data_IF_999315361438
#
_entry.id   IF_999315361438
#
_cell.length_a   1.000
_cell.length_b   1.000
_cell.length_c   1.000
_cell.angle_alpha   90.00
_cell.angle_beta   90.00
_cell.angle_gamma   90.00
#
_symmetry.space_group_name_H-M   'P 1'
#
loop_
_entity.id
_entity.type
_entity.pdbx_description
1 polymer ?
#
# COMPACT_ATOMS: atom_id res chain seq x y z
N UNK A 1 -27.64 -3.99 -0.26
CA UNK A 1 -27.66 -3.25 0.92
C UNK A 1 -27.98 -4.62 1.91
N UNK A 2 -27.12 -5.08 2.99
CA UNK A 2 -28.31 -5.43 3.87
C UNK A 2 -29.47 -5.01 4.92
N UNK A 3 -30.35 -5.90 5.10
CA UNK A 3 -31.45 -4.91 5.96
C UNK A 3 -31.21 -4.03 6.60
N UNK A 4 -30.52 -3.97 7.68
CA UNK A 4 -30.39 -3.36 8.47
C UNK A 4 -29.83 -1.64 8.11
N UNK A 5 -28.94 -1.88 6.90
CA UNK A 5 -28.27 -0.84 6.55
C UNK A 5 -29.43 0.40 5.74
N UNK A 6 -30.53 -0.09 5.08
CA UNK A 6 -31.37 0.62 4.33
C UNK A 6 -31.98 1.36 5.24
N UNK A 7 -32.88 0.75 6.68
CA UNK A 7 -33.09 1.29 7.57
C UNK A 7 -32.44 2.38 8.27
N UNK A 8 -31.36 2.34 8.46
CA UNK A 8 -30.29 3.24 8.96
C UNK A 8 -29.80 4.62 8.21
N UNK A 9 -30.18 4.21 6.86
CA UNK A 9 -29.89 5.47 5.81
C UNK A 9 -31.26 6.09 6.07
N UNK A 10 -32.45 5.22 5.82
CA UNK A 10 -34.16 5.95 5.46
C UNK A 10 -34.00 7.27 7.26
N UNK A 11 -33.24 6.35 8.57
CA UNK A 11 -33.67 6.87 9.70
C UNK A 11 -32.57 8.61 9.49
N UNK A 12 -31.49 7.91 9.16
CA UNK A 12 -30.46 9.16 8.78
C UNK A 12 -30.78 10.59 8.11
N UNK A 13 -31.58 10.05 6.66
CA UNK A 13 -31.95 10.97 5.98
C UNK A 13 -33.72 11.75 6.53
N UNK A 14 -34.22 11.22 7.22
CA UNK A 14 -35.47 12.04 7.80
C UNK A 14 -34.88 12.66 8.92
N UNK A 15 -34.01 12.20 9.50
CA UNK A 15 -33.04 13.62 10.43
C UNK A 15 -32.38 14.54 9.95
N UNK A 16 -32.01 14.28 8.68
CA UNK A 16 -31.15 15.48 8.33
C UNK A 16 -31.85 16.58 7.53
N UNK A 17 -33.60 15.63 7.39
CA UNK A 17 -34.65 16.73 6.77
C UNK A 17 -35.56 17.48 7.74
N UNK A 18 -34.83 17.14 9.16
CA UNK A 18 -35.56 17.95 10.17
C UNK A 18 -37.16 16.92 10.68
N UNK A 19 -37.36 15.60 10.04
CA UNK A 19 -38.49 15.28 10.16
C UNK A 19 -38.88 14.45 11.15
N UNK A 20 -40.67 14.22 11.97
CA UNK A 20 -40.92 13.46 12.42
C UNK A 20 -41.03 11.96 11.85
N UNK A 21 -41.37 11.02 12.12
CA UNK A 21 -41.89 9.52 11.77
C UNK A 21 -43.55 9.97 11.16
N UNK A 22 -44.12 10.60 11.93
CA UNK A 22 -45.57 11.15 11.50
C UNK A 22 -45.14 11.88 10.41
N UNK A 23 -44.59 12.84 10.02
CA UNK A 23 -44.46 13.96 9.56
C UNK A 23 -44.00 12.93 7.85
N UNK A 24 -42.85 12.22 7.95
CA UNK A 24 -42.42 11.64 6.68
C UNK A 24 -43.45 10.34 6.22
N UNK A 25 -44.25 9.80 7.18
CA UNK A 25 -45.73 9.11 7.02
C UNK A 25 -46.79 10.18 5.92
N UNK A 26 -47.01 11.12 6.49
CA UNK A 26 -47.53 12.08 5.43
C UNK A 26 -47.53 12.15 4.09
N UNK A 27 -46.31 12.43 4.18
CA UNK A 27 -45.71 12.87 2.60
C UNK A 27 -45.28 11.84 1.94
N UNK A 28 -44.70 9.89 2.50
CA UNK A 28 -44.84 8.88 1.75
C UNK A 28 -46.30 8.19 1.76
N UNK A 29 -47.32 8.27 2.36
CA UNK A 29 -48.35 7.35 2.49
C UNK A 29 -48.30 6.15 2.53
N UNK A 30 -47.44 5.57 3.91
CA UNK A 30 -46.66 4.44 4.68
C UNK A 30 -47.59 4.50 6.08
N UNK A 31 -47.74 3.41 6.64
CA UNK A 31 -48.09 3.54 7.82
C UNK A 31 -47.22 3.55 8.58
N UNK A 32 -47.32 4.34 9.89
CA UNK A 32 -46.17 4.61 11.07
C UNK A 32 -45.65 3.37 11.31
N UNK A 33 -46.12 2.41 11.59
CA UNK A 33 -45.80 1.07 12.40
C UNK A 33 -44.80 0.43 11.13
N UNK A 34 -45.28 0.75 9.64
CA UNK A 34 -44.48 0.34 8.51
C UNK A 34 -42.83 1.39 8.45
N UNK A 35 -43.13 2.28 8.91
CA UNK A 35 -41.57 3.29 8.56
C UNK A 35 -40.75 2.96 9.81
N UNK A 36 -41.38 2.68 11.03
CA UNK A 36 -40.77 2.43 12.69
C UNK A 36 -40.00 0.77 12.17
N UNK A 37 -40.25 -0.23 11.64
CA UNK A 37 -39.88 -1.61 11.13
C UNK A 37 -38.93 -1.78 10.15
N UNK A 38 -38.83 -0.26 9.60
CA UNK A 38 -37.99 -0.33 8.16
C UNK A 38 -36.77 0.55 8.96
N UNK A 39 -37.34 1.53 9.82
CA UNK A 39 -35.95 2.03 10.57
C UNK A 39 -34.88 1.27 11.38
N UNK A 40 -36.15 0.47 12.26
CA UNK A 40 -35.51 -0.69 12.89
C UNK A 40 -34.97 -1.97 12.04
N UNK A 41 -34.68 -2.04 11.23
CA UNK A 41 -34.23 -3.13 10.39
C UNK A 41 -35.02 -4.34 10.60
N UNK A 42 -36.61 -4.18 11.04
CA UNK A 42 -37.30 -5.39 11.43
C UNK A 42 -37.81 -5.83 9.62
N UNK A 43 -38.07 -4.91 9.34
CA UNK A 43 -38.92 -5.91 7.69
C UNK A 43 -38.39 -4.85 6.31
N UNK A 44 -37.94 -5.30 5.22
CA UNK A 44 -37.28 -5.13 3.98
C UNK A 44 -38.55 -4.46 3.18
N UNK A 45 -39.02 -3.38 3.15
CA UNK A 45 -39.86 -2.22 2.09
C UNK A 45 -39.39 -2.88 0.43
N UNK A 46 -40.56 -3.12 -0.21
CA UNK A 46 -40.71 -3.68 -1.70
C UNK A 46 -39.68 -2.16 -2.38
N UNK A 47 -39.44 -2.32 -3.51
CA UNK A 47 -38.81 -1.74 -4.36
C UNK A 47 -39.70 -0.35 -4.67
N UNK A 48 -40.74 -0.42 -5.04
CA UNK A 48 -41.47 0.66 -4.93
C UNK A 48 -42.09 1.47 -3.75
N UNK A 49 -42.47 1.20 -2.58
CA UNK A 49 -41.56 1.49 -0.80
C UNK A 49 -41.13 2.50 -0.81
N UNK A 50 -39.65 1.77 -1.25
CA UNK A 50 -38.35 2.46 -0.95
C UNK A 50 -38.58 3.79 -2.30
N UNK A 51 -38.79 3.91 -3.37
CA UNK A 51 -39.25 5.22 -3.77
C UNK A 51 -39.63 5.95 -3.20
N UNK A 52 -41.20 5.74 -2.94
CA UNK A 52 -42.30 6.38 -2.30
C UNK A 52 -41.15 7.19 -0.74
N UNK A 53 -40.65 6.50 0.12
CA UNK A 53 -39.66 7.22 0.84
C UNK A 53 -39.05 7.92 0.64
N UNK A 54 -37.79 7.97 -0.51
CA UNK A 54 -37.26 8.41 -0.58
C UNK A 54 -37.23 10.08 -1.38
N UNK A 55 -38.49 9.60 -2.35
CA UNK A 55 -39.25 11.02 -2.89
C UNK A 55 -39.69 11.96 -1.30
N UNK A 56 -40.31 11.31 -0.80
CA UNK A 56 -40.46 12.64 -0.14
C UNK A 56 -39.45 12.79 0.65
N UNK A 57 -38.43 12.38 0.79
CA UNK A 57 -36.76 13.14 1.28
C UNK A 57 -36.08 13.53 0.13
N UNK A 58 -36.86 14.09 -0.97
CA UNK A 58 -36.02 15.13 -1.91
C UNK A 58 -34.54 13.57 -2.45
N UNK A 59 -35.07 12.53 -2.25
CA UNK A 59 -33.95 11.49 -2.93
C UNK A 59 -34.33 10.85 -3.82
N UNK A 60 -33.34 10.64 -5.07
CA UNK A 60 -33.70 9.54 -5.83
C UNK A 60 -33.53 8.13 -5.21
N UNK A 61 -33.41 7.24 -5.83
CA UNK A 61 -33.17 5.70 -5.74
C UNK A 61 -31.40 5.43 -6.27
N UNK A 62 -31.56 6.63 -6.70
CA UNK A 62 -30.02 6.21 -7.51
C UNK A 62 -28.86 7.43 -6.41
N UNK A 63 -29.58 8.28 -5.36
CA UNK A 63 -28.67 8.66 -4.29
C UNK A 63 -28.62 7.75 -3.40
N UNK A 64 -29.18 6.50 -3.03
CA UNK A 64 -28.62 5.44 -2.64
C UNK A 64 -27.94 4.52 -2.82
N UNK A 65 -27.75 4.73 -4.66
CA UNK A 65 -26.56 3.88 -4.79
C UNK A 65 -25.37 5.04 -5.04
N UNK A 66 -25.26 6.04 -5.11
CA UNK A 66 -24.28 7.37 -5.01
C UNK A 66 -22.84 6.43 -4.03
N UNK A 67 -23.35 5.73 -3.04
CA UNK A 67 -22.28 5.23 -1.91
C UNK A 67 -22.08 4.15 -2.11
N UNK A 68 -22.81 3.16 -3.07
CA UNK A 68 -22.94 1.81 -3.42
C UNK A 68 -22.33 1.99 -5.17
N UNK A 69 -22.11 2.86 -5.60
CA UNK A 69 -21.69 3.37 -6.86
C UNK A 69 -20.31 3.88 -7.19
N UNK A 70 -20.09 4.44 -5.85
CA UNK A 70 -18.41 4.61 -5.36
C UNK A 70 -17.88 3.05 -4.66
N UNK A 71 -18.56 2.36 -4.15
CA UNK A 71 -18.40 0.89 -3.88
C UNK A 71 -18.20 -0.14 -5.37
N UNK A 72 -18.80 0.26 -5.99
CA UNK A 72 -18.80 -0.35 -7.39
C UNK A 72 -17.84 0.57 -8.39
N UNK A 73 -17.91 1.58 -8.16
CA UNK A 73 -16.87 2.13 -9.35
C UNK A 73 -14.87 1.66 -8.49
N UNK A 74 -15.54 1.63 -7.30
CA UNK A 74 -14.14 0.95 -6.40
C UNK A 74 -13.44 -0.49 -7.05
N UNK A 75 -14.90 -1.44 -6.80
CA UNK A 75 -15.04 -2.56 -6.74
C UNK A 75 -14.53 -3.12 -9.04
N UNK A 76 -14.91 -1.86 -9.65
CA UNK A 76 -14.88 -2.09 -11.08
C UNK A 76 -13.44 -1.30 -11.43
N UNK A 77 -13.33 -0.10 -10.65
CA UNK A 77 -12.20 0.29 -11.08
C UNK A 77 -10.72 -1.13 -10.43
N UNK A 78 -11.04 -1.62 -9.23
CA UNK A 78 -9.79 -2.34 -8.77
C UNK A 78 -9.91 -4.46 -9.52
N UNK A 79 -11.02 -4.37 -10.13
CA UNK A 79 -11.21 -5.50 -10.99
C UNK A 79 -10.40 -6.69 -10.74
N UNK A 80 -10.83 -7.10 -9.24
CA UNK A 80 -10.68 -8.30 -8.85
C UNK A 80 -11.94 -8.73 -7.96
N UNK A 81 -13.15 -9.77 -8.49
CA UNK A 81 -13.79 -10.11 -7.29
C UNK A 81 -13.22 -10.70 -5.92
N UNK A 82 -13.67 -9.91 -5.50
CA UNK A 82 -12.87 -9.49 -3.53
C UNK A 82 -13.98 -10.44 -2.76
N UNK A 83 -13.66 -11.38 -2.03
CA UNK A 83 -14.55 -12.39 -1.53
C UNK A 83 -15.06 -11.49 -0.30
N UNK A 84 -15.87 -11.05 -0.03
CA UNK A 84 -16.71 -10.47 0.56
C UNK A 84 -16.39 -10.34 2.24
N UNK A 85 -15.93 -11.63 2.11
CA UNK A 85 -14.97 -12.15 3.81
C UNK A 85 -13.64 -11.88 3.80
N UNK A 86 -12.82 -11.16 2.86
CA UNK A 86 -11.29 -11.15 3.17
C UNK A 86 -10.78 -9.91 2.88
N UNK A 87 -11.18 -8.84 2.45
CA UNK A 87 -10.38 -8.09 1.14
C UNK A 87 -9.94 -6.17 2.44
N UNK A 88 -10.88 -5.99 3.18
CA UNK A 88 -10.37 -4.69 3.35
C UNK A 88 -9.46 -5.05 4.75
N UNK A 89 -9.36 -6.14 5.80
CA UNK A 89 -8.70 -6.27 6.89
C UNK A 89 -7.43 -6.49 6.63
N UNK A 90 -7.43 -7.81 5.36
CA UNK A 90 -6.40 -8.10 4.33
C UNK A 90 -5.57 -7.24 3.92
N UNK A 91 -5.78 -5.75 3.03
CA UNK A 91 -4.99 -4.61 2.52
C UNK A 91 -4.62 -3.87 3.82
N UNK A 92 -5.63 -3.49 4.80
CA UNK A 92 -4.86 -3.17 6.08
C UNK A 92 -3.54 -3.92 7.09
N UNK A 93 -4.26 -4.85 6.59
CA UNK A 93 -2.63 -6.11 7.69
C UNK A 93 -1.79 -5.61 6.59
N UNK A 94 -1.50 -5.90 5.59
CA UNK A 94 -0.86 -5.89 4.55
C UNK A 94 0.69 -4.84 4.53
N UNK A 95 -0.62 -3.60 4.54
CA UNK A 95 -0.02 -2.69 4.54
C UNK A 95 1.01 -1.98 6.16
N UNK A 96 -0.10 -2.96 7.34
CA UNK A 96 0.87 -2.79 8.60
C UNK A 96 1.86 -3.32 8.68
N UNK A 97 2.06 -4.63 7.99
CA UNK A 97 2.93 -5.37 7.53
C UNK A 97 4.41 -4.79 6.73
N UNK A 98 4.01 -3.98 6.01
CA UNK A 98 4.57 -3.37 5.04
C UNK A 98 5.04 -2.41 5.49
N UNK A 99 4.92 -1.50 6.50
CA UNK A 99 5.52 -0.04 6.66
C UNK A 99 6.56 -0.52 8.11
N UNK A 100 5.98 -1.80 8.85
CA UNK A 100 7.05 -2.28 10.06
C UNK A 100 7.94 -2.64 9.58
N UNK A 101 8.21 -3.78 8.72
CA UNK A 101 8.88 -4.87 7.87
C UNK A 101 10.10 -3.50 7.32
N UNK A 102 9.35 -2.39 6.68
CA UNK A 102 9.97 -1.20 6.03
C UNK A 102 11.20 -0.81 7.18
N UNK A 103 10.40 -0.11 8.02
CA UNK A 103 11.32 0.54 9.68
C UNK A 103 12.73 -1.02 9.86
N UNK A 104 12.47 -2.05 9.58
CA UNK A 104 13.36 -3.34 10.32
C UNK A 104 14.59 -3.39 9.37
N UNK A 105 13.74 -3.38 7.95
CA UNK A 105 14.78 -3.71 6.71
C UNK A 105 15.82 -2.62 6.90
N UNK A 106 15.30 -1.26 6.91
CA UNK A 106 15.96 0.02 6.98
C UNK A 106 17.21 -0.46 7.93
N UNK A 107 16.84 -0.92 9.60
CA UNK A 107 18.12 -0.89 10.46
C UNK A 107 18.85 -2.23 9.89
N UNK A 108 18.28 -3.06 9.49
CA UNK A 108 19.00 -4.29 9.09
C UNK A 108 20.25 -3.88 7.61
N UNK A 109 20.03 -2.94 6.98
CA UNK A 109 20.82 -2.49 6.46
C UNK A 109 21.86 -1.39 6.59
N UNK A 110 21.80 -0.75 7.73
CA UNK A 110 22.66 -0.02 8.25
C UNK A 110 23.13 -0.49 8.94
N UNK A 111 23.27 -2.01 9.17
CA UNK A 111 24.02 -3.46 10.49
C UNK A 111 24.92 -3.55 9.10
N UNK A 112 24.29 -4.29 7.47
CA UNK A 112 25.18 -4.65 6.76
C UNK A 112 26.09 -3.69 6.11
N UNK A 113 25.69 -2.19 5.86
CA UNK A 113 26.55 -1.45 5.48
C UNK A 113 27.53 -1.28 6.83
N UNK A 114 27.73 -1.52 7.77
CA UNK A 114 28.72 -1.47 8.90
C UNK A 114 29.69 -2.26 8.62
N UNK A 115 29.15 -4.05 8.30
CA UNK A 115 29.81 -4.81 8.07
C UNK A 115 30.56 -4.88 7.11
N UNK A 116 29.68 -4.98 5.69
CA UNK A 116 30.32 -4.27 4.43
C UNK A 116 31.49 -3.58 4.72
N UNK A 117 31.08 -2.27 5.33
CA UNK A 117 32.42 -1.35 5.20
C UNK A 117 33.79 -1.96 6.21
N UNK A 118 33.24 -2.46 7.22
CA UNK A 118 34.50 -3.23 8.20
C UNK A 118 35.33 -4.23 7.10
N UNK A 119 34.83 -5.02 6.76
CA UNK A 119 35.32 -5.92 5.87
C UNK A 119 35.84 -5.24 4.33
N UNK A 120 35.66 -4.52 3.77
CA UNK A 120 36.58 -3.56 2.55
C UNK A 120 37.83 -3.23 3.54
N UNK A 121 37.94 -2.54 4.95
CA UNK A 121 38.64 -2.29 5.61
C UNK A 121 39.56 -3.12 6.01
N UNK A 122 39.17 -4.06 6.93
CA UNK A 122 39.95 -4.58 7.05
C UNK A 122 40.14 -6.18 7.09
N UNK A 123 39.44 -6.90 5.67
CA UNK A 123 39.41 -7.86 5.55
C UNK A 123 38.41 -9.17 6.37
N UNK A 124 37.63 -8.33 7.32
CA UNK A 124 36.90 -9.33 8.13
C UNK A 124 35.37 -8.91 8.46
N UNK A 125 34.70 -9.25 9.31
CA UNK A 125 33.35 -9.26 9.33
C UNK A 125 33.60 -8.59 10.52
N UNK A 126 32.44 -7.77 11.26
CA UNK A 126 32.89 -6.75 12.62
C UNK A 126 32.25 -7.63 13.85
N UNK A 127 30.66 -8.22 13.22
CA UNK A 127 30.60 -9.39 14.48
C UNK A 127 30.54 -10.63 13.61
N UNK A 128 31.53 -11.33 13.07
CA UNK A 128 31.99 -12.65 12.15
C UNK A 128 30.78 -12.62 11.31
N UNK A 129 31.42 -13.86 10.68
CA UNK A 129 30.73 -14.00 9.30
C UNK A 129 29.31 -14.98 9.39
N UNK A 130 29.06 -15.39 10.70
CA UNK A 130 27.78 -16.10 10.90
C UNK A 130 26.74 -15.24 11.12
N UNK A 131 27.21 -14.07 12.10
CA UNK A 131 26.31 -13.04 12.01
C UNK A 131 25.79 -12.44 10.33
N UNK A 132 26.62 -12.02 10.08
CA UNK A 132 26.49 -11.58 8.16
C UNK A 132 25.65 -12.24 7.35
N UNK A 133 25.65 -13.74 7.56
CA UNK A 133 24.72 -14.55 6.86
C UNK A 133 23.54 -14.33 7.22
N UNK A 134 23.83 -14.49 8.79
CA UNK A 134 21.72 -14.42 9.16
C UNK A 134 21.42 -12.89 8.74
N UNK A 135 22.00 -12.12 8.95
CA UNK A 135 21.55 -10.50 8.80
C UNK A 135 21.05 -10.36 7.26
N UNK A 136 21.75 -10.92 6.51
CA UNK A 136 21.43 -11.05 5.27
C UNK A 136 20.48 -11.68 4.77
N UNK A 137 19.94 -12.81 5.50
CA UNK A 137 18.61 -13.99 5.02
C UNK A 137 17.61 -13.22 6.28
N UNK A 138 17.57 -12.37 7.21
CA UNK A 138 16.63 -11.93 7.85
C UNK A 138 16.42 -10.15 6.88
N UNK A 139 17.39 -9.76 6.29
CA UNK A 139 17.14 -8.59 5.31
C UNK A 139 16.28 -8.65 4.43
N UNK A 140 16.92 -10.41 3.41
CA UNK A 140 16.10 -10.80 2.37
C UNK A 140 14.69 -10.88 2.57
N UNK A 141 14.34 -11.60 3.74
CA UNK A 141 12.84 -11.96 4.20
C UNK A 141 11.56 -10.21 4.33
N UNK A 142 12.65 -9.13 5.47
CA UNK A 142 12.24 -8.16 5.81
C UNK A 142 11.81 -7.12 4.04
N UNK A 143 12.45 -7.39 3.45
CA UNK A 143 12.78 -5.74 2.28
C UNK A 143 11.74 -6.58 1.72
N UNK A 144 11.61 -8.24 1.42
CA UNK A 144 10.50 -8.55 0.42
C UNK A 144 8.95 -8.37 0.76
N UNK A 145 8.96 -8.58 2.35
CA UNK A 145 7.43 -7.98 3.07
C UNK A 145 7.48 -6.42 3.24
N UNK A 146 8.56 -5.47 2.99
CA UNK A 146 8.37 -4.79 2.57
C UNK A 146 7.86 -4.25 1.55
N UNK A 147 8.42 -4.54 0.56
CA UNK A 147 8.23 -4.42 -1.23
C UNK A 147 6.94 -4.92 -1.46
N UNK A 148 6.42 -6.15 -0.88
CA UNK A 148 5.08 -6.53 -1.16
C UNK A 148 3.91 -5.90 -0.62
N UNK A 149 4.26 -4.84 -0.07
CA UNK A 149 3.49 -3.68 0.18
C UNK A 149 2.98 -2.81 -0.84
N UNK A 150 4.09 -2.63 -1.40
CA UNK A 150 3.96 -2.12 -2.92
C UNK A 150 3.60 -2.68 -4.31
N UNK A 151 4.03 -3.58 -4.19
CA UNK A 151 3.14 -4.97 -4.64
C UNK A 151 1.62 -4.49 -4.72
N UNK A 152 0.82 -4.28 -3.73
CA UNK A 152 -0.92 -3.97 -3.35
C UNK A 152 -0.84 -2.61 -3.55
N UNK A 153 0.00 -1.72 -3.28
CA UNK A 153 0.07 -0.36 -3.92
C UNK A 153 -0.16 -0.08 -5.12
N UNK A 154 0.35 -0.62 -6.19
CA UNK A 154 0.78 -0.83 -7.52
C UNK A 154 -0.99 -1.57 -7.83
N UNK A 155 -1.77 -2.64 -7.55
CA UNK A 155 -2.78 -3.07 -7.47
C UNK A 155 -3.56 -2.16 -6.88
N UNK A 156 -3.87 -1.57 -6.01
CA UNK A 156 -4.83 -0.78 -5.44
C UNK A 156 -5.33 0.56 -6.38
N UNK A 157 -3.63 1.28 -6.95
CA UNK A 157 -3.90 2.29 -7.62
C UNK A 157 -3.31 2.01 -8.93
N UNK A 158 -3.87 0.69 -9.45
CA UNK A 158 -3.92 0.06 -11.23
C UNK A 158 -2.67 0.96 -11.80
N UNK A 159 -1.28 0.40 -10.95
CA UNK A 159 0.17 0.93 -11.38
C UNK A 159 0.36 -0.11 -11.90
N UNK A 160 0.33 -1.33 -13.06
CA UNK A 160 1.31 -1.95 -13.39
C UNK A 160 2.45 -1.99 -13.14
N UNK A 161 2.98 -0.45 -13.57
CA UNK A 161 4.85 -0.30 -13.50
C UNK A 161 5.11 -0.56 -12.29
N UNK A 162 4.67 -0.32 -11.12
CA UNK A 162 5.15 -0.19 -9.86
C UNK A 162 4.65 -1.66 -9.01
N UNK A 163 3.86 -2.26 -9.68
CA UNK A 163 3.93 -3.58 -9.40
C UNK A 163 4.97 -4.79 -10.24
N UNK A 164 5.02 -4.48 -11.28
CA UNK A 164 6.32 -5.32 -12.12
C UNK A 164 7.48 -4.32 -11.19
N UNK A 165 7.66 -3.61 -11.39
CA UNK A 165 9.31 -2.74 -10.53
C UNK A 165 9.48 -2.79 -8.95
N UNK A 166 8.15 -3.31 -8.13
CA UNK A 166 8.69 -3.80 -6.79
C UNK A 166 8.86 -4.94 -6.84
N UNK A 167 8.22 -5.85 -7.84
CA UNK A 167 8.38 -7.37 -7.79
C UNK A 167 10.16 -7.40 -8.43
N UNK A 168 10.77 -6.84 -9.31
CA UNK A 168 12.13 -6.93 -9.66
C UNK A 168 13.11 -6.47 -8.73
N UNK A 169 12.48 -5.07 -8.01
CA UNK A 169 13.58 -5.17 -6.92
C UNK A 169 14.11 -6.20 -5.67
N UNK A 170 12.66 -6.70 -5.58
CA UNK A 170 12.61 -7.95 -4.23
C UNK A 170 13.75 -9.34 -5.00
N UNK A 171 13.60 -9.66 -6.41
CA UNK A 171 14.67 -10.02 -7.36
C UNK A 171 16.14 -9.79 -6.98
N UNK A 172 15.76 -8.79 -7.45
CA UNK A 172 17.58 -7.76 -7.72
C UNK A 172 18.24 -7.94 -5.99
N UNK A 173 17.63 -7.74 -5.52
CA UNK A 173 17.77 -7.20 -3.80
C UNK A 173 18.08 -8.75 -3.18
N UNK A 174 17.36 -9.81 -3.62
CA UNK A 174 17.43 -11.54 -3.52
C UNK A 174 19.18 -11.72 -3.92
N UNK A 175 18.76 -11.41 -5.31
CA UNK A 175 20.16 -12.51 -5.53
C UNK A 175 21.34 -11.45 -5.60
N UNK A 176 21.53 -10.14 -5.12
CA UNK A 176 22.84 -9.47 -4.56
C UNK A 176 23.17 -10.37 -3.44
N UNK A 177 22.02 -10.16 -2.24
CA UNK A 177 22.10 -11.14 -0.82
C UNK A 177 23.29 -12.23 -1.08
N UNK A 178 21.97 -13.03 -1.34
CA UNK A 178 22.51 -14.66 -1.69
C UNK A 178 24.14 -14.70 -2.72
N UNK A 179 24.20 -13.44 -3.46
CA UNK A 179 25.49 -13.65 -3.98
C UNK A 179 26.61 -13.43 -3.33
N UNK A 180 26.69 -12.62 -2.16
CA UNK A 180 27.70 -11.90 -1.33
C UNK A 180 27.36 -13.27 0.09
N UNK A 181 26.81 -14.06 0.30
CA UNK A 181 26.70 -15.02 1.04
C UNK A 181 26.91 -16.03 0.45
N UNK A 182 27.37 -16.54 -0.32
CA UNK A 182 27.93 -17.73 -1.44
C UNK A 182 29.27 -17.15 -1.70
N UNK A 183 29.62 -15.93 -2.19
CA UNK A 183 30.98 -15.52 -1.99
C UNK A 183 31.53 -15.64 -0.96
N UNK A 184 31.39 -15.27 0.43
CA UNK A 184 32.09 -15.49 1.23
C UNK A 184 33.07 -16.66 1.43
N UNK A 185 32.67 -17.44 1.25
CA UNK A 185 33.52 -18.73 1.13
C UNK A 185 34.40 -19.46 0.00
N UNK A 186 33.87 -18.76 -1.36
CA UNK A 186 34.35 -19.03 -2.48
C UNK A 186 35.68 -18.41 -3.28
N UNK A 187 35.19 -16.76 -3.30
CA UNK A 187 35.90 -15.89 -4.17
C UNK A 187 35.77 -16.21 -5.36
N UNK A 188 34.40 -16.07 -5.89
CA UNK A 188 34.27 -16.66 -7.35
C UNK A 188 34.41 -15.36 -7.96
N UNK A 189 33.98 -13.73 -7.71
CA UNK A 189 34.23 -12.20 -8.18
C UNK A 189 35.27 -11.63 -7.34
N UNK A 190 36.10 -11.06 -8.13
CA UNK A 190 37.06 -9.89 -7.75
C UNK A 190 35.88 -8.32 -6.97
N UNK A 191 35.90 -8.52 -6.06
CA UNK A 191 35.25 -7.32 -5.46
C UNK A 191 34.83 -6.11 -6.20
N UNK A 192 36.05 -5.53 -6.94
CA UNK A 192 35.81 -4.30 -8.30
C UNK A 192 34.39 -4.90 -9.08
N UNK A 193 34.56 -6.40 -9.52
CA UNK A 193 33.48 -6.21 -10.35
C UNK A 193 31.75 -6.74 -9.98
N UNK A 194 32.02 -7.39 -8.80
CA UNK A 194 30.76 -7.09 -7.99
C UNK A 194 30.52 -5.95 -7.92
N UNK A 195 30.75 -5.01 -7.20
CA UNK A 195 30.86 -3.38 -6.78
C UNK A 195 30.31 -2.71 -8.22
N UNK A 196 30.62 -3.06 -9.06
CA UNK A 196 30.00 -2.75 -10.77
C UNK A 196 28.44 -3.49 -10.74
N UNK A 197 28.14 -4.41 -10.47
CA UNK A 197 27.44 -4.81 -10.74
C UNK A 197 26.27 -4.83 -9.60
N UNK A 198 26.90 -4.57 -8.44
CA UNK A 198 25.99 -3.89 -7.49
C UNK A 198 25.59 -2.46 -8.05
N UNK A 199 26.05 -1.86 -8.31
CA UNK A 199 25.82 -0.12 -8.70
C UNK A 199 25.16 -0.46 -10.35
N UNK A 200 25.24 -0.91 -10.75
CA UNK A 200 24.26 -1.27 -12.07
C UNK A 200 23.05 -2.09 -11.59
N UNK A 201 22.62 -2.47 -11.27
CA UNK A 201 21.59 -3.44 -10.24
C UNK A 201 20.59 -2.20 -9.55
N UNK A 202 21.79 -1.87 -8.43
CA UNK A 202 20.56 -1.00 -7.63
C UNK A 202 20.20 0.49 -8.26
N UNK A 203 20.99 0.88 -9.14
CA UNK A 203 20.53 1.74 -9.72
C UNK A 203 19.96 1.77 -11.10
N UNK A 204 19.30 0.39 -11.35
CA UNK A 204 18.24 0.49 -12.36
C UNK A 204 16.84 0.10 -11.48
N UNK A 205 17.35 -0.60 -10.74
CA UNK A 205 15.89 -0.77 -9.40
C UNK A 205 15.51 0.45 -8.89
N UNK A 206 16.21 1.20 -8.37
CA UNK A 206 15.69 2.51 -7.63
C UNK A 206 15.72 3.43 -9.24
N UNK A 207 15.82 3.60 -10.18
CA UNK A 207 15.84 4.26 -11.24
C UNK A 207 14.04 4.04 -11.72
N UNK A 208 13.92 2.99 -12.16
CA UNK A 208 12.51 2.03 -12.18
C UNK A 208 11.44 2.33 -11.37
N UNK A 209 11.82 2.04 -10.01
CA UNK A 209 10.66 1.92 -9.11
C UNK A 209 10.55 3.58 -8.24
N UNK A 210 11.81 4.38 -8.59
CA UNK A 210 11.20 5.68 -8.69
C UNK A 210 10.55 6.38 -9.50
N UNK A 211 10.93 5.93 -11.03
CA UNK A 211 10.07 6.47 -11.91
C UNK A 211 8.15 5.87 -11.62
N UNK A 212 8.11 4.80 -11.64
CA UNK A 212 6.57 4.10 -10.95
C UNK A 212 6.18 4.88 -9.68
N UNK A 213 6.79 5.40 -9.10
CA UNK A 213 6.44 6.45 -7.73
C UNK A 213 5.51 7.48 -8.59
N UNK A 214 6.35 8.52 -9.31
CA UNK A 214 6.06 9.69 -10.06
C UNK A 214 4.55 9.57 -10.74
N UNK A 215 4.39 8.09 -11.25
CA UNK A 215 3.64 7.67 -12.07
C UNK A 215 2.01 7.44 -11.04
N UNK A 216 2.32 7.47 -9.98
CA UNK A 216 1.45 7.22 -8.40
C UNK A 216 0.49 8.58 -8.36
N UNK A 217 -0.78 8.57 -8.80
CA UNK A 217 -1.62 9.36 -8.71
C UNK A 217 -2.09 9.16 -7.19
N UNK A 218 -3.33 10.30 -7.18
CA UNK A 218 -4.64 10.65 -5.72
C UNK A 218 -3.98 10.22 -3.86
N UNK A 219 -2.41 10.41 -4.76
CA UNK A 219 -1.74 10.13 -2.82
C UNK A 219 -0.92 11.72 -2.66
N UNK A 220 -1.11 12.43 -3.33
CA UNK A 220 -0.36 14.34 -3.17
C UNK A 220 0.96 14.21 -3.61
N UNK A 221 2.09 15.14 -3.26
CA UNK A 221 3.13 15.46 -3.77
C UNK A 221 4.12 14.08 -3.07
N UNK A 222 3.84 13.58 -2.11
CA UNK A 222 4.88 12.28 -1.82
C UNK A 222 5.47 11.66 -2.30
N UNK A 223 4.78 10.32 -3.00
CA UNK A 223 5.20 9.71 -3.65
C UNK A 223 6.00 10.44 -5.46
N UNK A 224 5.79 11.72 -5.36
CA UNK A 224 6.37 12.33 -6.61
C UNK A 224 7.33 12.95 -5.89
N UNK A 225 8.19 13.14 -4.25
CA UNK A 225 9.03 13.46 -4.37
C UNK A 225 9.95 12.50 -3.81
N UNK A 226 9.58 11.46 -3.46
CA UNK A 226 10.78 10.04 -3.23
C UNK A 226 10.69 9.76 -4.50
N UNK A 227 9.83 9.54 -5.76
CA UNK A 227 10.12 9.08 -6.93
C UNK A 227 11.15 10.14 -7.53
N UNK A 228 11.57 11.23 -7.33
CA UNK A 228 12.68 11.60 -8.10
C UNK A 228 13.86 11.34 -7.15
N UNK A 229 13.82 11.53 -5.90
CA UNK A 229 15.34 11.49 -4.94
C UNK A 229 15.74 9.89 -5.13
N UNK A 230 14.52 8.60 -5.57
CA UNK A 230 15.19 7.78 -6.18
C UNK A 230 15.79 7.51 -7.30
N UNK A 231 15.46 8.49 -8.24
CA UNK A 231 15.85 8.49 -9.41
C UNK A 231 16.83 9.25 -9.40
N UNK A 232 17.22 10.08 -8.81
CA UNK A 232 18.83 10.29 -8.45
C UNK A 232 19.79 9.62 -7.77
N UNK A 233 19.50 8.70 -6.57
CA UNK A 233 19.76 7.47 -5.69
C UNK A 233 20.34 6.71 -7.13
N UNK A 234 19.19 6.16 -7.92
CA UNK A 234 19.64 5.26 -9.05
C UNK A 234 20.43 5.96 -10.13
N UNK A 235 20.41 7.12 -10.33
CA UNK A 235 21.55 8.02 -11.58
C UNK A 235 22.67 7.73 -10.76
N UNK A 236 23.01 8.23 -9.13
CA UNK A 236 24.56 7.90 -8.91
C UNK A 236 24.66 6.81 -9.03
N UNK A 237 23.78 5.53 -8.14
CA UNK A 237 24.36 4.21 -8.40
C UNK A 237 24.92 4.24 -9.93
N UNK A 238 24.13 4.50 -11.09
CA UNK A 238 24.65 3.85 -12.42
C UNK A 238 26.09 4.79 -12.88
N UNK A 239 26.49 6.14 -12.52
CA UNK A 239 28.18 6.27 -12.65
C UNK A 239 28.62 5.58 -12.02
N UNK A 240 28.40 5.02 -11.04
CA UNK A 240 29.54 3.98 -9.85
C UNK A 240 30.57 5.12 -9.22
N UNK A 241 30.66 6.31 -9.53
CA UNK A 241 31.19 7.28 -8.57
C UNK A 241 30.40 7.99 -7.78
N UNK A 242 29.44 8.27 -8.09
CA UNK A 242 28.71 8.43 -6.50
C UNK A 242 27.64 7.73 -5.70
N UNK A 243 28.44 6.07 -6.09
CA UNK A 243 27.90 5.17 -4.98
C UNK A 243 28.36 5.40 -3.88
N UNK A 244 29.39 5.74 -3.02
CA UNK A 244 29.81 6.33 -1.63
C UNK A 244 28.70 7.01 -1.23
N UNK A 245 27.60 7.72 -2.07
CA UNK A 245 26.95 8.84 -1.10
C UNK A 245 25.56 7.85 -1.48
N UNK A 246 25.01 7.42 -2.86
CA UNK A 246 24.12 6.65 -3.07
C UNK A 246 23.71 5.25 -1.89
N UNK A 247 24.57 5.01 -1.46
CA UNK A 247 24.44 3.49 -0.72
C UNK A 247 24.16 4.18 0.62
N UNK A 248 24.05 5.29 1.67
CA UNK A 248 24.10 5.49 2.73
C UNK A 248 22.64 6.34 2.50
N UNK A 249 22.42 7.20 1.45
CA UNK A 249 20.96 7.92 0.91
C UNK A 249 20.18 7.03 0.78
N UNK A 250 20.49 5.12 0.27
CA UNK A 250 19.56 4.54 -0.40
C UNK A 250 19.05 3.65 1.34
N UNK A 251 19.20 3.39 1.79
CA UNK A 251 18.90 3.69 2.92
C UNK A 251 18.04 4.31 3.53
N UNK A 252 18.55 5.82 3.75
CA UNK A 252 17.62 6.73 4.25
C UNK A 252 16.06 6.93 3.42
N UNK A 253 16.41 6.84 1.75
CA UNK A 253 14.98 6.43 0.83
C UNK A 253 13.96 5.34 1.82
N UNK A 254 14.41 4.10 2.53
CA UNK A 254 13.28 3.57 3.03
C UNK A 254 12.44 4.41 3.86
N UNK A 255 13.13 5.41 4.71
CA UNK A 255 11.96 6.44 5.21
C UNK A 255 10.62 6.87 4.60
N UNK A 256 10.76 7.55 3.50
CA UNK A 256 10.16 7.84 2.65
C UNK A 256 9.43 7.03 2.20
N UNK A 257 9.68 5.07 1.51
CA UNK A 257 9.24 4.66 1.19
C UNK A 257 7.82 3.74 2.50
N UNK A 258 8.26 3.90 3.20
CA UNK A 258 7.15 3.58 4.48
C UNK A 258 6.41 4.65 4.86
N UNK A 259 6.74 6.51 4.54
CA UNK A 259 5.88 7.48 4.64
C UNK A 259 4.71 7.03 3.82
N UNK A 260 4.69 6.36 2.12
CA UNK A 260 3.96 6.59 1.03
C UNK A 260 3.25 5.58 1.63
N UNK A 261 3.61 3.99 2.45
CA UNK A 261 3.10 3.14 2.83
C UNK A 261 1.77 3.52 4.02
N UNK A 262 2.07 4.73 4.95
CA UNK A 262 1.28 4.89 5.76
C UNK A 262 0.19 5.97 5.52
N UNK A 263 0.73 6.43 4.29
CA UNK A 263 -0.19 7.53 3.43
C UNK A 263 -1.42 6.52 2.83
N UNK A 264 -0.77 5.46 2.09
CA UNK A 264 -1.80 4.73 1.29
C UNK A 264 -2.69 3.99 2.73
N UNK A 265 -2.45 3.91 3.86
CA UNK A 265 -3.20 2.85 4.70
C UNK A 265 -4.03 4.08 5.50
N UNK A 266 -3.84 5.62 5.51
CA UNK A 266 -4.58 6.45 5.98
C UNK A 266 -5.84 6.63 5.01
N UNK A 267 -5.57 6.79 3.56
CA UNK A 267 -6.31 6.90 2.34
C UNK A 267 -7.57 5.84 2.07
N UNK A 268 -7.04 4.38 2.49
CA UNK A 268 -7.88 3.34 2.79
C UNK A 268 -8.63 3.00 3.97
N UNK A 269 -8.36 3.25 5.04
CA UNK A 269 -8.99 3.49 6.42
C UNK A 269 -10.14 4.60 5.99
N UNK A 270 -9.65 5.64 5.57
CA UNK A 270 -10.94 6.62 5.71
C UNK A 270 -11.82 6.38 4.75
N UNK A 271 -11.61 5.94 3.51
CA UNK A 271 -12.86 5.29 2.81
C UNK A 271 -13.91 4.59 3.16
N UNK A 272 -13.31 4.02 4.68
CA UNK A 272 -13.87 2.80 4.81
C UNK A 272 -14.93 3.38 6.18
N UNK A 273 -14.59 4.13 6.77
CA UNK A 273 -14.98 4.77 7.84
C UNK A 273 -16.13 6.43 7.50
#
# INVERSE_FOLDING_TARGET
MKQPQLGQKILELRQLKGLTQEELVEQCNISVRTIQRIEAGETMPRVYTIKTILSALDRDLDDLQQDSIFETKVKEAMLLEIDESKDVSFILKNLHIGWITGILSMIAFIFQFIEDSYFIAQGDYYFGGLFYIILGVVSIILFALHMRAFILIGELFKSYLLKVTSILFISINTLLILYVIIDLNFDYMPQGAYAIIFCVFYGLAYGFFGYALLKLRNLGQLPKAAGIIQMIIGGMFLTVLFSIVAAPASILIQGLNVAIILKVYEVVKKQLS
#
